data_IF_592285848913
#
_entry.id   IF_592285848913
#
_cell.length_a   1.000
_cell.length_b   1.000
_cell.length_c   1.000
_cell.angle_alpha   90.00
_cell.angle_beta   90.00
_cell.angle_gamma   90.00
#
_symmetry.space_group_name_H-M   'P 1'
#
loop_
_entity.id
_entity.type
_entity.pdbx_description
1 polymer ?
#
# COMPACT_ATOMS: atom_id res chain seq x y z
N UNK A 1 12.58 -2.52 -14.40
CA UNK A 1 10.98 -2.86 -14.56
C UNK A 1 10.14 -3.26 -13.51
N UNK A 2 9.42 -3.07 -12.76
CA UNK A 2 8.17 -2.90 -12.12
C UNK A 2 7.93 -4.53 -11.97
N UNK A 3 7.87 -5.07 -10.79
CA UNK A 3 7.51 -6.17 -9.91
C UNK A 3 5.86 -6.46 -10.54
N UNK A 4 5.26 -7.49 -11.13
CA UNK A 4 4.16 -7.47 -11.37
C UNK A 4 3.18 -7.43 -10.17
N UNK A 5 3.89 -7.89 -8.98
CA UNK A 5 2.51 -8.01 -7.57
C UNK A 5 2.28 -7.04 -7.51
N UNK A 6 3.13 -5.68 -7.69
CA UNK A 6 2.93 -4.16 -7.31
C UNK A 6 2.13 -3.44 -7.73
N UNK A 7 1.22 -4.25 -8.97
CA UNK A 7 0.70 -3.41 -10.07
C UNK A 7 -0.61 -2.56 -9.13
N UNK A 8 -1.14 -3.08 -8.42
CA UNK A 8 -1.97 -2.66 -7.59
C UNK A 8 -1.84 -1.10 -6.80
N UNK A 9 -0.43 -1.44 -6.44
CA UNK A 9 0.14 -0.47 -5.50
C UNK A 9 0.50 0.83 -6.13
N UNK A 10 1.20 0.35 -7.19
CA UNK A 10 1.72 1.41 -8.12
C UNK A 10 0.67 2.21 -8.85
N UNK A 11 -0.63 1.36 -8.86
CA UNK A 11 -2.05 2.18 -9.38
C UNK A 11 -2.84 3.15 -8.48
N UNK A 12 -1.95 2.57 -6.79
CA UNK A 12 -2.94 3.66 -6.35
C UNK A 12 -2.18 5.20 -6.05
N UNK A 13 -0.68 4.79 -6.06
CA UNK A 13 0.20 5.87 -6.04
C UNK A 13 -0.12 7.01 -6.83
N UNK A 14 -0.17 6.38 -8.54
CA UNK A 14 -0.80 7.28 -9.66
C UNK A 14 -1.81 7.61 -9.32
N UNK A 15 -2.71 6.88 -8.65
CA UNK A 15 -4.17 8.11 -8.73
C UNK A 15 -3.54 8.80 -7.95
N UNK A 16 -3.47 8.45 -6.20
CA UNK A 16 -3.05 10.14 -5.20
C UNK A 16 -2.23 11.36 -5.80
N UNK A 17 -1.46 10.32 -6.68
CA UNK A 17 -0.51 12.17 -7.13
C UNK A 17 -1.25 12.31 -8.49
N UNK A 18 -1.94 11.81 -9.09
CA UNK A 18 -2.67 12.49 -10.44
C UNK A 18 -2.25 12.03 -11.70
N UNK A 19 -0.90 11.31 -11.81
CA UNK A 19 -0.12 10.38 -12.66
C UNK A 19 -0.42 9.67 -13.19
N UNK A 20 -1.69 9.75 -14.08
CA UNK A 20 -2.69 8.65 -15.17
C UNK A 20 -1.27 7.78 -15.71
N UNK A 21 -1.37 6.51 -16.02
CA UNK A 21 -0.44 5.51 -16.60
C UNK A 21 -0.66 6.16 -18.09
N UNK A 22 0.20 6.51 -19.40
CA UNK A 22 0.44 7.06 -20.44
C UNK A 22 1.25 7.64 -21.21
N UNK A 23 1.44 7.83 -22.14
CA UNK A 23 2.66 8.90 -22.60
C UNK A 23 3.01 10.10 -21.77
N UNK A 24 1.60 10.68 -20.84
CA UNK A 24 2.47 12.08 -20.23
C UNK A 24 2.60 11.69 -18.94
N UNK A 25 2.91 10.54 -18.59
CA UNK A 25 3.47 10.25 -17.29
C UNK A 25 4.31 10.82 -16.66
N UNK A 26 4.78 11.57 -15.56
CA UNK A 26 5.57 12.25 -14.87
C UNK A 26 6.51 10.97 -14.21
N UNK A 27 6.07 9.94 -13.96
CA UNK A 27 6.76 8.75 -13.59
C UNK A 27 6.66 7.69 -13.48
N UNK A 28 7.68 6.62 -14.25
CA UNK A 28 7.53 5.20 -14.65
C UNK A 28 7.36 4.66 -13.54
N UNK A 29 6.68 3.26 -13.83
CA UNK A 29 6.63 2.34 -12.74
C UNK A 29 7.32 2.10 -11.92
N UNK A 30 8.64 2.02 -12.12
CA UNK A 30 10.12 1.42 -11.80
C UNK A 30 10.23 2.56 -10.56
N UNK A 31 9.70 3.64 -11.20
CA UNK A 31 10.42 5.13 -10.41
C UNK A 31 9.45 5.28 -9.13
N UNK A 32 7.68 4.66 -9.66
CA UNK A 32 6.84 4.85 -8.40
C UNK A 32 7.04 3.92 -7.23
N UNK A 33 7.37 2.11 -8.03
CA UNK A 33 7.99 1.22 -7.19
C UNK A 33 8.72 1.19 -6.32
N UNK A 34 10.23 2.21 -7.01
CA UNK A 34 11.20 2.64 -5.64
C UNK A 34 10.71 3.49 -4.68
N UNK A 35 9.68 4.25 -4.93
CA UNK A 35 8.96 5.41 -3.83
C UNK A 35 8.56 4.36 -2.68
N UNK A 36 7.62 3.26 -3.13
CA UNK A 36 6.94 2.12 -2.34
C UNK A 36 8.13 1.39 -1.86
N UNK A 37 8.97 1.07 -2.43
CA UNK A 37 10.20 0.34 -1.48
C UNK A 37 10.65 0.73 -0.05
N UNK A 38 10.76 2.42 -0.45
CA UNK A 38 11.28 3.04 0.63
C UNK A 38 10.32 3.17 1.66
N UNK A 39 9.64 2.58 1.39
CA UNK A 39 8.22 2.55 2.58
C UNK A 39 7.42 1.32 2.63
N UNK A 40 8.01 0.32 2.15
CA UNK A 40 7.85 -0.96 2.75
C UNK A 40 8.34 -1.70 4.32
N UNK A 41 7.30 -2.20 4.78
CA UNK A 41 7.24 -3.10 5.73
C UNK A 41 7.22 -4.50 5.77
N UNK A 42 8.39 -5.55 6.00
CA UNK A 42 7.84 -6.65 5.61
C UNK A 42 7.61 -7.17 7.01
N UNK A 43 6.59 -8.53 6.99
CA UNK A 43 5.85 -8.83 8.31
C UNK A 43 6.64 -10.21 8.03
N UNK A 44 6.54 -10.53 9.18
CA UNK A 44 6.91 -12.28 9.37
C UNK A 44 5.85 -12.96 9.94
N UNK A 45 5.04 -13.49 9.86
CA UNK A 45 4.19 -14.79 10.25
C UNK A 45 3.19 -14.09 11.23
N UNK A 46 2.46 -12.49 11.48
CA UNK A 46 1.50 -11.84 11.52
C UNK A 46 0.59 -12.73 12.04
N UNK A 47 -0.15 -13.22 12.72
CA UNK A 47 -1.78 -13.65 12.97
C UNK A 47 -2.58 -12.42 12.95
N UNK A 48 -3.99 -13.29 11.90
CA UNK A 48 -4.89 -12.36 11.20
C UNK A 48 -5.63 -12.97 12.25
N UNK A 49 -6.78 -12.20 12.65
CA UNK A 49 -7.39 -11.77 13.06
C UNK A 49 -9.22 -12.47 12.56
N UNK A 50 -9.58 -13.46 13.05
CA UNK A 50 -10.84 -14.23 12.16
C UNK A 50 -11.86 -12.91 11.88
N UNK A 51 -12.81 -12.72 11.50
CA UNK A 51 -14.05 -11.83 11.20
C UNK A 51 -15.42 -12.61 11.35
N UNK A 52 -16.31 -12.61 12.21
CA UNK A 52 -17.37 -13.61 12.27
C UNK A 52 -18.60 -12.83 10.83
N UNK A 53 -19.06 -13.80 10.27
CA UNK A 53 -19.82 -13.53 9.25
C UNK A 53 -21.18 -14.16 9.97
N UNK A 54 -22.75 -13.84 9.31
CA UNK A 54 -23.51 -14.56 9.46
C UNK A 54 -24.22 -15.27 8.24
N UNK A 55 -24.29 -16.51 8.46
CA UNK A 55 -24.52 -17.20 7.00
C UNK A 55 -25.93 -16.75 7.19
N UNK A 56 -26.65 -17.44 5.83
CA UNK A 56 -28.37 -17.72 5.79
C UNK A 56 -28.91 -19.11 7.20
N UNK A 57 -29.61 -18.29 7.95
CA UNK A 57 -29.92 -19.18 8.58
C UNK A 57 -29.54 -19.06 10.18
N UNK A 58 -28.72 -17.39 10.29
CA UNK A 58 -28.39 -17.30 11.26
C UNK A 58 -27.02 -18.20 12.12
N UNK A 59 -26.21 -19.14 11.28
CA UNK A 59 -25.04 -19.40 12.16
C UNK A 59 -23.59 -18.78 11.46
N UNK A 60 -22.79 -18.34 12.87
CA UNK A 60 -21.72 -17.40 13.19
C UNK A 60 -20.69 -18.19 12.37
N UNK A 61 -20.19 -17.48 10.94
CA UNK A 61 -18.53 -18.63 10.29
C UNK A 61 -17.31 -17.56 10.50
N UNK A 62 -16.67 -18.04 10.39
CA UNK A 62 -15.26 -17.13 10.45
C UNK A 62 -14.56 -17.33 9.26
N UNK A 63 -15.29 -17.42 7.77
CA UNK A 63 -14.22 -17.27 6.76
C UNK A 63 -13.01 -16.36 6.36
N UNK A 64 -13.51 -15.39 6.85
CA UNK A 64 -12.54 -13.73 6.55
C UNK A 64 -11.67 -13.61 8.17
N UNK A 65 -10.29 -13.34 7.25
CA UNK A 65 -9.41 -13.04 8.25
C UNK A 65 -8.62 -11.71 7.53
N UNK A 66 -7.89 -10.93 8.75
CA UNK A 66 -7.91 -9.42 8.71
C UNK A 66 -6.12 -9.32 9.42
N UNK A 67 -5.58 -8.77 8.26
CA UNK A 67 -4.29 -8.46 9.17
C UNK A 67 -4.57 -7.04 9.85
N UNK A 68 -3.78 -7.00 10.64
CA UNK A 68 -3.79 -5.21 11.52
C UNK A 68 -3.67 -4.16 10.30
N UNK A 69 -2.94 -4.45 9.23
CA UNK A 69 -2.97 -3.25 8.34
C UNK A 69 -3.45 -3.91 7.23
N UNK A 70 -3.31 -2.69 5.74
CA UNK A 70 -3.93 -3.40 4.52
C UNK A 70 -2.62 -2.79 3.51
N UNK A 71 -2.91 -2.40 2.32
CA UNK A 71 -1.94 -2.22 1.57
C UNK A 71 -0.72 -2.99 1.50
N UNK A 72 -1.16 -4.74 1.27
CA UNK A 72 -0.41 -5.49 0.86
C UNK A 72 0.32 -6.27 -0.75
N UNK A 73 1.41 -6.08 -0.86
CA UNK A 73 1.89 -6.74 -2.27
C UNK A 73 1.22 -8.01 -2.55
N UNK A 74 1.19 -8.61 -3.49
CA UNK A 74 0.62 -9.68 -4.03
C UNK A 74 1.31 -10.60 -3.94
N UNK A 75 2.13 -11.04 -3.10
CA UNK A 75 3.07 -12.36 -3.04
C UNK A 75 2.91 -12.69 -1.57
N UNK A 76 2.29 -12.33 -0.79
CA UNK A 76 1.92 -12.80 0.28
C UNK A 76 1.50 -14.12 0.23
N UNK A 77 1.99 -15.05 1.18
CA UNK A 77 1.85 -16.41 1.38
C UNK A 77 1.23 -16.69 3.49
N UNK A 78 0.25 -17.16 3.00
CA UNK A 78 -0.96 -17.83 4.06
C UNK A 78 -0.19 -19.26 4.26
N UNK A 79 -0.38 -18.71 6.07
CA UNK A 79 -0.21 -20.40 6.33
C UNK A 79 -0.88 -20.24 7.64
N UNK A 80 -1.30 -21.89 8.25
CA UNK A 80 -1.78 -22.38 9.58
C UNK A 80 -0.88 -22.27 10.67
N UNK A 81 -1.39 -22.60 12.07
CA UNK A 81 -0.45 -22.82 13.12
C UNK A 81 0.29 -23.35 12.81
N UNK A 82 0.84 -24.81 11.93
CA UNK A 82 1.74 -25.35 11.63
C UNK A 82 2.46 -25.09 10.46
N UNK A 83 2.62 -23.88 10.24
CA UNK A 83 2.88 -23.52 8.63
C UNK A 83 2.92 -24.15 7.71
N UNK A 84 2.04 -25.07 7.35
CA UNK A 84 1.13 -25.35 5.99
C UNK A 84 0.75 -24.64 5.12
N UNK A 85 0.85 -24.13 3.74
CA UNK A 85 0.53 -23.04 2.82
C UNK A 85 -1.28 -23.34 2.87
N UNK A 86 -2.01 -21.97 2.96
CA UNK A 86 -3.13 -22.08 3.23
C UNK A 86 -3.73 -21.24 1.84
N UNK A 87 -4.45 -21.70 1.01
CA UNK A 87 -4.78 -20.98 -0.05
C UNK A 87 -6.07 -19.72 -0.21
N UNK A 88 -6.18 -18.74 -0.14
CA UNK A 88 -7.91 -17.64 0.00
C UNK A 88 -8.54 -18.24 -0.84
N UNK A 89 -9.63 -18.29 -1.67
CA UNK A 89 -10.31 -17.54 -1.91
C UNK A 89 -10.59 -16.40 -2.70
N UNK A 90 -10.20 -15.65 -1.94
CA UNK A 90 -10.05 -14.08 -2.45
C UNK A 90 -9.00 -13.10 -1.09
N UNK A 91 -8.66 -12.42 -1.95
CA UNK A 91 -7.62 -11.33 -1.03
C UNK A 91 -8.04 -9.99 -1.56
N UNK A 92 -8.55 -9.13 -0.57
CA UNK A 92 -8.72 -7.66 -0.43
C UNK A 92 -7.32 -7.03 0.64
N UNK A 93 -6.43 -7.16 -0.48
CA UNK A 93 -4.77 -6.87 0.14
C UNK A 93 -4.83 -5.10 0.31
N UNK A 94 -5.47 -4.22 -0.08
CA UNK A 94 -5.89 -2.76 0.25
C UNK A 94 -6.49 -2.65 1.52
N UNK A 95 -7.28 -3.54 2.03
CA UNK A 95 -8.00 -3.52 3.45
C UNK A 95 -7.48 -4.58 4.31
N UNK A 96 -6.16 -5.40 3.76
CA UNK A 96 -6.13 -6.86 3.96
C UNK A 96 -6.61 -7.97 5.26
N UNK A 97 -7.64 -8.16 4.22
CA UNK A 97 -8.50 -9.36 4.29
C UNK A 97 -8.49 -10.49 3.01
N UNK A 98 -8.46 -11.73 3.54
CA UNK A 98 -8.67 -13.04 2.94
C UNK A 98 -9.80 -13.58 3.26
N UNK A 99 -10.36 -14.16 2.13
CA UNK A 99 -11.19 -15.05 2.35
C UNK A 99 -11.39 -16.49 1.92
N UNK A 100 -11.49 -17.34 2.96
CA UNK A 100 -11.44 -19.05 2.88
C UNK A 100 -12.70 -19.21 1.81
N UNK A 101 -12.46 -20.56 1.12
CA UNK A 101 -13.98 -21.38 1.24
C UNK A 101 -13.89 -22.42 2.38
N UNK A 102 -13.33 -22.64 3.32
CA UNK A 102 -13.15 -23.51 4.98
C UNK A 102 -12.47 -22.20 5.87
N UNK A 103 -13.31 -22.35 7.09
CA UNK A 103 -12.63 -21.49 8.11
C UNK A 103 -10.90 -22.65 8.65
N UNK A 104 -10.55 -21.78 8.55
CA UNK A 104 -8.70 -22.62 9.13
C UNK A 104 -8.90 -22.10 10.92
N UNK A 105 -8.40 -22.95 11.45
CA UNK A 105 -8.37 -23.06 12.46
C UNK A 105 -7.85 -21.42 12.94
N UNK A 106 -6.24 -21.35 12.55
CA UNK A 106 -5.54 -20.07 12.86
C UNK A 106 -4.78 -19.84 11.39
N UNK A 107 -5.03 -18.31 10.86
CA UNK A 107 -4.19 -17.66 9.40
C UNK A 107 -2.52 -17.17 10.53
N UNK A 108 -1.46 -17.43 9.51
CA UNK A 108 -0.61 -16.22 9.84
C UNK A 108 0.28 -15.82 8.34
N UNK A 109 0.17 -14.84 8.05
CA UNK A 109 0.69 -14.03 6.70
C UNK A 109 2.13 -13.53 6.54
N UNK A 110 3.06 -13.83 5.75
CA UNK A 110 4.25 -13.41 5.62
C UNK A 110 4.43 -13.06 4.65
N UNK A 111 5.13 -11.62 3.94
CA UNK A 111 5.06 -10.65 3.17
C UNK A 111 5.40 -8.75 3.52
N UNK A 112 5.01 -8.18 2.40
CA UNK A 112 5.33 -7.16 2.70
C UNK A 112 3.85 -6.12 1.99
N UNK A 113 3.68 -5.28 3.53
CA UNK A 113 3.09 -3.85 3.25
C UNK A 113 3.69 -2.81 3.42
N UNK A 114 2.79 -1.97 2.47
CA UNK A 114 3.33 -0.88 2.63
C UNK A 114 2.40 0.50 2.70
N UNK A 115 3.54 1.88 2.74
CA UNK A 115 2.84 3.03 3.19
C UNK A 115 2.44 3.98 2.16
N UNK A 116 1.16 3.30 1.08
CA UNK A 116 0.91 4.33 -0.05
C UNK A 116 1.11 5.71 -0.01
N UNK A 117 0.95 6.01 1.02
CA UNK A 117 0.63 7.39 1.24
C UNK A 117 1.72 8.38 0.85
N UNK A 118 3.29 7.52 2.20
CA UNK A 118 4.42 8.07 2.17
C UNK A 118 5.30 8.13 1.01
N UNK A 119 4.56 6.84 0.34
CA UNK A 119 4.90 6.44 -1.02
C UNK A 119 4.90 7.37 -2.50
N UNK A 120 3.64 8.18 -2.07
CA UNK A 120 2.40 9.30 -2.73
C UNK A 120 3.15 10.64 -2.17
N UNK A 121 4.14 10.65 -0.92
CA UNK A 121 4.40 11.71 -0.76
C UNK A 121 5.87 12.63 -1.06
N UNK A 122 5.94 10.92 -0.90
CA UNK A 122 8.09 10.99 -2.01
C UNK A 122 7.83 11.63 -2.94
N UNK A 123 6.90 10.80 -3.80
CA UNK A 123 6.59 11.06 -5.48
C UNK A 123 6.07 12.55 -5.68
N UNK A 124 5.82 13.18 -4.73
CA UNK A 124 4.96 14.85 -4.75
C UNK A 124 6.49 15.53 -4.69
N UNK A 125 7.01 15.00 -3.94
CA UNK A 125 8.40 15.51 -3.30
C UNK A 125 9.20 15.75 -4.86
N UNK A 126 9.49 14.62 -5.35
CA UNK A 126 10.59 14.52 -6.38
C UNK A 126 9.75 15.33 -7.68
N UNK A 127 8.31 15.04 -7.75
CA UNK A 127 7.87 16.02 -8.75
C UNK A 127 7.81 17.74 -8.47
N UNK A 128 8.10 18.28 -7.59
CA UNK A 128 8.33 19.78 -7.15
C UNK A 128 9.96 19.56 -7.87
N UNK A 129 10.43 18.89 -7.48
CA UNK A 129 12.00 19.07 -7.64
C UNK A 129 12.10 19.12 -9.16
N UNK A 130 11.81 17.72 -9.84
CA UNK A 130 11.67 18.21 -10.90
C UNK A 130 11.16 19.50 -11.88
N UNK A 131 10.02 20.06 -11.21
CA UNK A 131 9.20 21.39 -11.65
C UNK A 131 10.24 22.32 -11.63
N UNK A 132 10.73 22.75 -10.56
CA UNK A 132 11.88 23.61 -9.75
C UNK A 132 13.20 23.58 -10.59
N UNK A 133 13.46 22.42 -11.28
CA UNK A 133 15.13 22.34 -11.98
C UNK A 133 14.92 22.75 -13.61
N UNK A 134 13.23 23.02 -13.86
CA UNK A 134 13.08 23.44 -15.27
C UNK A 134 13.35 24.68 -15.18
N UNK A 135 14.14 25.12 -16.16
CA UNK A 135 13.81 26.38 -16.63
C UNK A 135 13.37 27.57 -16.61
N UNK A 136 13.10 28.81 -16.11
CA UNK A 136 12.09 29.60 -16.11
C UNK A 136 12.44 30.39 -17.69
N UNK A 137 11.49 30.78 -18.31
CA UNK A 137 11.36 31.36 -19.35
C UNK A 137 10.06 32.29 -19.31
N UNK A 138 10.21 33.54 -19.39
CA UNK A 138 8.77 34.53 -19.68
C UNK A 138 8.84 35.57 -20.97
N UNK A 139 7.46 35.25 -21.82
CA UNK A 139 7.03 36.01 -22.30
C UNK A 139 5.88 36.40 -22.88
N UNK A 140 5.19 37.90 -22.49
CA UNK A 140 4.71 38.35 -23.26
C UNK A 140 3.44 38.16 -21.73
N UNK A 141 3.92 38.90 -20.52
CA UNK A 141 2.72 38.98 -19.78
C UNK A 141 1.74 38.23 -18.95
N UNK A 142 1.80 37.36 -19.59
CA UNK A 142 1.36 36.03 -18.31
C UNK A 142 2.04 35.27 -17.45
N UNK A 143 2.49 35.67 -16.43
CA UNK A 143 3.73 34.24 -15.32
C UNK A 143 2.43 34.21 -14.37
N UNK A 144 1.81 32.90 -14.09
CA UNK A 144 1.09 32.26 -13.60
C UNK A 144 1.19 31.07 -13.14
N UNK A 145 1.39 30.32 -14.20
CA UNK A 145 0.93 28.78 -13.95
C UNK A 145 2.35 27.27 -12.90
N UNK A 146 3.39 28.24 -12.90
CA UNK A 146 4.01 27.07 -12.27
C UNK A 146 4.00 27.55 -10.72
N UNK A 147 4.29 28.16 -10.52
CA UNK A 147 3.86 29.25 -8.97
C UNK A 147 2.84 28.50 -8.38
N UNK A 148 1.86 28.35 -8.89
CA UNK A 148 0.49 27.71 -8.70
C UNK A 148 0.46 26.17 -8.59
N UNK A 149 1.19 25.41 -9.63
CA UNK A 149 1.26 24.15 -9.50
C UNK A 149 2.11 23.65 -8.48
N UNK A 150 3.36 24.67 -7.76
CA UNK A 150 4.19 23.65 -7.02
C UNK A 150 3.53 24.09 -5.37
N UNK A 151 2.44 25.22 -5.44
CA UNK A 151 1.78 25.53 -4.60
C UNK A 151 0.42 24.45 -4.41
N UNK A 152 0.15 23.80 -5.34
CA UNK A 152 -0.75 22.51 -5.43
C UNK A 152 -0.14 21.21 -4.96
N UNK A 153 1.22 21.52 -5.58
CA UNK A 153 1.90 20.08 -5.35
C UNK A 153 2.16 20.04 -3.24
N UNK A 154 2.27 21.23 -3.24
CA UNK A 154 2.93 21.72 -1.46
C UNK A 154 1.60 21.15 -0.78
N UNK A 155 0.44 21.64 -1.25
CA UNK A 155 -1.31 21.31 -0.32
C UNK A 155 -1.45 20.06 -0.28
N UNK A 156 -0.89 19.34 -1.38
CA UNK A 156 -0.95 17.78 -1.88
C UNK A 156 -0.37 16.84 -0.70
N UNK A 157 0.98 17.65 -1.03
CA UNK A 157 2.03 16.90 0.02
C UNK A 157 1.91 16.89 1.28
N UNK A 158 1.38 18.00 2.02
CA UNK A 158 0.66 17.99 3.13
C UNK A 158 0.14 17.15 3.91
N UNK A 159 -0.77 16.87 2.49
CA UNK A 159 -2.52 16.51 2.56
C UNK A 159 -1.81 14.70 3.36
N UNK A 160 -1.10 14.02 1.83
CA UNK A 160 -0.65 13.02 2.18
C UNK A 160 0.16 12.64 3.24
N UNK A 161 1.18 13.72 3.65
CA UNK A 161 1.99 13.55 4.93
C UNK A 161 1.10 12.98 5.70
N UNK A 162 -0.44 13.79 6.41
CA UNK A 162 -1.00 13.90 7.65
C UNK A 162 -2.04 12.37 7.66
N UNK A 163 -1.89 11.70 6.42
CA UNK A 163 -2.49 10.38 6.17
C UNK A 163 -1.52 9.03 5.83
N UNK A 164 -0.06 9.53 5.92
CA UNK A 164 0.93 8.69 6.11
C UNK A 164 0.84 7.78 7.32
N UNK A 165 0.95 6.64 7.54
CA UNK A 165 0.74 6.32 9.22
C UNK A 165 2.31 6.62 9.46
N UNK A 166 2.21 6.15 11.01
CA UNK A 166 3.28 6.28 11.42
C UNK A 166 4.69 5.12 11.36
N UNK A 167 5.70 5.86 10.23
CA UNK A 167 6.33 4.64 9.51
C UNK A 167 7.37 3.81 10.78
N UNK A 168 7.37 2.62 11.32
CA UNK A 168 8.13 2.09 12.40
C UNK A 168 7.97 0.67 12.37
N UNK A 169 8.92 -0.32 12.01
CA UNK A 169 8.90 -1.31 12.69
C UNK A 169 8.46 -2.23 13.61
N UNK A 170 6.79 -2.45 13.17
CA UNK A 170 6.32 -3.61 14.87
C UNK A 170 6.72 -4.67 14.36
N UNK A 171 7.64 -4.57 16.15
CA UNK A 171 8.08 -5.65 16.26
C UNK A 171 6.72 -6.83 16.63
N UNK A 172 6.60 -8.11 16.03
CA UNK A 172 5.79 -9.13 16.46
C UNK A 172 6.41 -9.75 17.58
N UNK A 173 5.50 -9.15 18.94
CA UNK A 173 6.03 -10.11 19.87
C UNK A 173 6.36 -11.86 20.00
N UNK A 174 6.94 -12.83 20.16
CA UNK A 174 6.81 -14.14 19.48
C UNK A 174 6.33 -14.93 21.25
N UNK A 175 5.10 -14.87 20.88
CA UNK A 175 4.10 -15.57 22.10
C UNK A 175 4.53 -17.22 22.26
N UNK A 176 5.49 -17.53 23.16
CA UNK A 176 6.01 -18.52 23.06
C UNK A 176 4.43 -19.79 24.23
N UNK A 177 3.83 -19.75 23.22
CA UNK A 177 3.09 -21.36 23.76
C UNK A 177 4.19 -22.65 24.22
N UNK A 178 4.40 -22.66 25.90
CA UNK A 178 4.76 -23.97 25.98
C UNK A 178 3.73 -24.62 27.32
N UNK A 179 3.42 -25.37 27.00
CA UNK A 179 2.07 -26.34 27.81
C UNK A 179 2.49 -26.98 29.10
#
# INVERSE_FOLDING_TARGET
MARASMAALISQVRLLIADPAGASTTFTDDELQSFLDNNAVDVFYEPLTPEPTIAPGGATQYLTWRAAAGWWEANEVLVDDSYNPLTATSADRQRGRWTFATAPSAVLIRGARYDVYMAAFEAVQAWKAKLKLSYDFSADGGDYKRSQMIAALDALAASLRRQAGDGGVVSAQMVRWDA
#
